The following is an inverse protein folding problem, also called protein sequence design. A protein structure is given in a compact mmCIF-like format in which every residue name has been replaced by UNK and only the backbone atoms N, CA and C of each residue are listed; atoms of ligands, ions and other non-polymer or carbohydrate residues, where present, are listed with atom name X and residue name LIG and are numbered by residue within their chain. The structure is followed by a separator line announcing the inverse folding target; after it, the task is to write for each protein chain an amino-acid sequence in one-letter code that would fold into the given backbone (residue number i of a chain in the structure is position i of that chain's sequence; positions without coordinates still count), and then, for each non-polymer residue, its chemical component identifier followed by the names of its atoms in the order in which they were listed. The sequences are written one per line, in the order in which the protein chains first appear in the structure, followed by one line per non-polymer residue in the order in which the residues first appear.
data_IF_558938932046
#
_entry.id   IF_558938932046
#
_cell.length_a   1.000
_cell.length_b   1.000
_cell.length_c   1.000
_cell.angle_alpha   90.00
_cell.angle_beta   90.00
_cell.angle_gamma   90.00
#
_symmetry.space_group_name_H-M   'P 1'
#
loop_
_entity.id
_entity.type
_entity.pdbx_description
1 polymer ?
#
# COMPACT_ATOMS: atom_id res chain seq x y z
N UNK A 1 3.78 6.86 12.57
CA UNK A 1 3.01 7.65 11.63
C UNK A 1 1.61 6.93 11.61
N UNK A 2 0.14 7.43 11.54
CA UNK A 2 -0.93 6.89 11.12
C UNK A 2 -1.21 7.10 9.51
N UNK A 3 -1.00 6.14 8.13
CA UNK A 3 -1.53 6.14 7.13
C UNK A 3 -2.92 5.42 6.48
N UNK A 4 -3.38 5.68 5.84
CA UNK A 4 -4.42 5.05 5.33
C UNK A 4 -4.21 5.22 3.86
N UNK A 5 -3.97 3.67 3.00
CA UNK A 5 -4.23 3.43 1.67
C UNK A 5 -5.32 3.17 1.35
N UNK A 6 -6.14 3.92 0.30
CA UNK A 6 -7.18 3.38 -0.33
C UNK A 6 -7.12 3.32 -1.61
N UNK A 7 -7.45 2.15 -2.51
CA UNK A 7 -6.88 2.22 -3.86
C UNK A 7 -7.70 1.22 -4.86
N UNK A 8 -8.31 1.71 -5.58
CA UNK A 8 -8.86 0.86 -7.12
C UNK A 8 -8.03 0.65 -8.18
N UNK A 9 -6.99 -0.69 -7.93
CA UNK A 9 -6.09 -0.66 -9.09
C UNK A 9 -7.62 -1.75 -10.51
N UNK A 10 -7.39 -0.72 -11.60
CA UNK A 10 -8.23 -1.06 -12.93
C UNK A 10 -7.64 -2.51 -13.59
N UNK A 11 -6.14 -2.89 -13.18
CA UNK A 11 -5.98 -4.42 -13.57
C UNK A 11 -6.23 -5.62 -12.26
N UNK A 12 -6.14 -6.44 -12.74
CA UNK A 12 -5.79 -7.54 -11.67
C UNK A 12 -4.38 -7.56 -11.11
N UNK A 13 -3.69 -7.63 -12.02
CA UNK A 13 -2.26 -7.31 -12.25
C UNK A 13 -1.90 -6.51 -11.03
N UNK A 14 -2.30 -5.04 -11.17
CA UNK A 14 -1.99 -3.98 -10.11
C UNK A 14 -2.67 -4.54 -8.92
N UNK A 15 -3.85 -4.47 -9.16
CA UNK A 15 -4.26 -5.52 -7.86
C UNK A 15 -3.31 -6.22 -6.48
N UNK A 16 -2.91 -7.30 -8.06
CA UNK A 16 -2.22 -8.32 -6.86
C UNK A 16 -1.07 -7.61 -6.22
N UNK A 17 -0.40 -7.00 -6.99
CA UNK A 17 1.14 -6.68 -6.69
C UNK A 17 0.88 -5.47 -5.58
N UNK A 18 -0.62 -4.55 -5.41
CA UNK A 18 -0.57 -4.30 -4.41
C UNK A 18 -0.49 -4.79 -3.35
N UNK A 19 -1.66 -5.87 -3.35
CA UNK A 19 -1.98 -6.27 -2.28
C UNK A 19 -0.66 -7.75 -1.77
N UNK A 20 0.33 -7.84 -2.56
CA UNK A 20 1.79 -7.88 -2.00
C UNK A 20 2.82 -7.07 -1.29
N UNK A 21 2.37 -5.78 -1.82
CA UNK A 21 3.65 -4.47 -1.36
C UNK A 21 2.90 -3.96 -0.15
N UNK A 22 2.17 -4.18 0.41
CA UNK A 22 1.50 -3.31 1.19
C UNK A 22 1.50 -4.01 2.29
N UNK A 23 2.00 -5.44 2.94
CA UNK A 23 1.79 -6.17 4.20
C UNK A 23 3.38 -5.50 4.26
N UNK A 24 4.31 -5.41 3.05
CA UNK A 24 5.87 -5.85 3.32
C UNK A 24 6.78 -4.24 4.05
N UNK A 25 5.12 -3.22 4.32
CA UNK A 25 5.45 -1.89 5.21
C UNK A 25 5.05 -1.93 6.17
N UNK A 26 4.23 -2.88 6.60
CA UNK A 26 3.71 -3.41 7.71
C UNK A 26 2.24 -2.81 7.53
N UNK A 27 1.27 -2.21 6.96
CA UNK A 27 0.04 -2.63 6.42
C UNK A 27 -0.61 -3.70 6.77
N UNK A 28 -2.10 -3.50 7.33
CA UNK A 28 -2.86 -4.52 7.91
C UNK A 28 -4.01 -4.14 6.43
N UNK A 29 -4.74 -4.92 5.94
CA UNK A 29 -6.15 -4.54 5.21
C UNK A 29 -7.22 -5.01 6.45
N UNK A 30 -7.88 -3.54 6.33
CA UNK A 30 -8.88 -3.41 6.69
C UNK A 30 -10.27 -3.53 6.39
N UNK A 31 -10.67 -2.83 5.29
CA UNK A 31 -11.25 -3.13 4.57
C UNK A 31 -10.98 -3.86 3.16
N UNK A 32 -12.39 -3.62 1.90
CA UNK A 32 -11.89 -3.73 0.86
C UNK A 32 -10.97 -2.59 0.24
N UNK A 33 -10.17 -2.96 -0.40
CA UNK A 33 -9.31 -1.84 -1.14
C UNK A 33 -8.78 -0.54 -0.38
N UNK A 34 -8.90 -1.28 1.07
CA UNK A 34 -8.19 -0.38 2.29
C UNK A 34 -6.94 -0.74 3.09
N UNK A 35 -6.36 -0.39 3.78
CA UNK A 35 -4.92 -0.64 4.29
C UNK A 35 -4.49 0.62 5.23
N UNK A 36 -4.20 -0.23 6.22
CA UNK A 36 -3.94 0.97 7.25
C UNK A 36 -2.28 0.56 8.34
N UNK A 37 -1.48 1.25 8.74
CA UNK A 37 -0.82 1.11 10.02
C UNK A 37 -0.41 2.49 10.65
N UNK A 38 0.31 2.29 12.03
CA UNK A 38 0.55 2.82 12.31
C UNK A 38 2.65 3.18 12.32
N UNK A 39 2.82 1.92 11.83
CA UNK A 39 4.16 2.39 12.26
C UNK A 39 5.22 2.48 10.98
N UNK A 40 4.60 3.03 10.07
CA UNK A 40 5.58 3.63 8.74
C UNK A 40 6.01 5.06 9.40
N UNK A 41 7.57 5.13 8.96
CA UNK A 41 7.73 6.17 9.08
C UNK A 41 8.14 6.85 7.47
N UNK A 42 8.51 8.45 7.42
CA UNK A 42 8.56 9.17 6.69
C UNK A 42 9.18 8.33 5.21
N UNK A 43 10.43 8.17 5.71
CA UNK A 43 11.74 7.83 4.79
C UNK A 43 11.16 6.35 3.93
N UNK A 44 10.38 5.31 5.11
CA UNK A 44 9.75 4.25 4.11
C UNK A 44 8.33 4.88 3.25
N UNK A 45 7.83 6.03 3.71
CA UNK A 45 6.04 5.96 3.24
C UNK A 45 7.09 6.63 1.96
N UNK A 46 8.05 7.34 1.36
CA UNK A 46 8.39 7.88 0.20
C UNK A 46 8.92 6.68 -0.86
N UNK A 47 9.67 6.01 -0.22
CA UNK A 47 10.15 4.63 -0.96
C UNK A 47 8.43 3.98 -1.44
N UNK A 48 7.56 3.86 0.04
CA UNK A 48 6.03 2.99 -0.81
C UNK A 48 5.20 3.82 -1.84
N UNK A 49 4.73 5.04 -1.54
CA UNK A 49 5.08 5.66 -2.82
C UNK A 49 5.30 5.46 -4.44
N UNK A 50 6.77 5.30 -4.05
CA UNK A 50 7.31 5.03 -5.83
C UNK A 50 7.29 3.62 -5.71
N UNK A 51 7.58 2.72 -5.20
CA UNK A 51 6.51 1.45 -5.09
C UNK A 51 5.45 0.96 -5.79
N UNK A 52 4.40 1.75 -5.39
CA UNK A 52 2.87 1.63 -5.74
C UNK A 52 2.80 2.48 -7.40
N UNK A 53 3.85 3.29 -7.67
CA UNK A 53 3.95 4.43 -8.73
C UNK A 53 4.57 3.13 -9.84
N UNK A 54 5.50 2.12 -9.34
CA UNK A 54 5.83 1.11 -10.47
C UNK A 54 4.90 -0.28 -10.87
N UNK A 55 3.79 -0.50 -10.01
CA UNK A 55 2.91 -1.97 -9.89
C UNK A 55 1.86 -1.21 -10.36
N UNK A 56 1.20 -0.05 -10.29
CA UNK A 56 -0.38 0.79 -10.62
C UNK A 56 0.18 1.75 -12.04
#
# INVERSE_FOLDING_TARGET
MFVAVVCDPGSEDSRSALYALLPQYGFEKVQRACYETTQIDERRLASLKREIDKVT
#
